data_IF_821672322422
#
_entry.id   IF_821672322422
#
_cell.length_a   1.000
_cell.length_b   1.000
_cell.length_c   1.000
_cell.angle_alpha   90.00
_cell.angle_beta   90.00
_cell.angle_gamma   90.00
#
_symmetry.space_group_name_H-M   'P 1'
#
loop_
_entity.id
_entity.type
_entity.pdbx_description
1 polymer ?
#
# COMPACT_ATOMS: atom_id res chain seq x y z
N UNK A 1 16.10 19.19 1.14
CA UNK A 1 16.32 18.32 -0.07
C UNK A 1 16.96 18.83 -1.24
N UNK A 2 17.87 17.89 -1.69
CA UNK A 2 19.30 18.22 -2.67
C UNK A 2 17.80 18.81 -3.85
N UNK A 3 18.47 19.93 -5.17
CA UNK A 3 17.77 19.95 -6.39
C UNK A 3 17.99 18.64 -7.01
N UNK A 4 17.09 18.37 -8.34
CA UNK A 4 17.34 17.22 -9.53
C UNK A 4 18.34 17.70 -9.75
N UNK A 5 19.51 18.66 -10.11
CA UNK A 5 20.20 18.90 -10.81
C UNK A 5 21.82 17.96 -10.03
N UNK A 6 21.59 18.60 -8.73
CA UNK A 6 22.58 18.18 -7.66
C UNK A 6 22.61 16.37 -7.56
N UNK A 7 21.14 16.08 -7.67
CA UNK A 7 20.63 14.19 -7.60
C UNK A 7 21.32 13.80 -8.60
N UNK A 8 21.15 14.23 -9.84
CA UNK A 8 21.74 13.37 -11.35
C UNK A 8 23.31 14.21 -10.86
N UNK A 9 24.18 14.83 -10.67
CA UNK A 9 25.33 14.94 -10.64
C UNK A 9 25.64 13.70 -9.44
N UNK A 10 25.11 13.94 -7.94
CA UNK A 10 25.27 12.79 -7.44
C UNK A 10 25.46 11.08 -7.89
N UNK A 11 24.69 11.58 -9.27
CA UNK A 11 23.83 10.00 -9.35
C UNK A 11 25.01 9.75 -10.58
N UNK A 12 25.54 10.40 -11.10
CA UNK A 12 27.09 10.47 -11.85
C UNK A 12 28.24 10.16 -11.10
N UNK A 13 28.58 10.82 -9.79
CA UNK A 13 29.38 10.85 -9.19
C UNK A 13 29.17 9.55 -7.72
N UNK A 14 28.64 8.63 -7.99
CA UNK A 14 28.24 7.71 -6.89
C UNK A 14 28.18 6.28 -7.79
N UNK A 15 28.43 6.54 -8.61
CA UNK A 15 28.34 5.30 -9.79
C UNK A 15 28.76 4.02 -9.41
N UNK A 16 27.29 2.95 -9.24
CA UNK A 16 27.11 1.90 -8.32
C UNK A 16 27.85 1.55 -7.21
N UNK A 17 28.26 2.51 -6.42
CA UNK A 17 29.19 2.13 -5.49
C UNK A 17 28.81 1.49 -4.45
N UNK A 18 27.15 2.59 -3.98
CA UNK A 18 26.22 2.34 -3.01
C UNK A 18 25.06 2.07 -3.37
N UNK A 19 24.47 0.26 -3.42
CA UNK A 19 22.99 0.09 -3.89
C UNK A 19 21.95 0.91 -3.56
N UNK A 20 21.83 1.27 -2.20
CA UNK A 20 20.91 2.25 -1.44
C UNK A 20 21.23 3.91 -2.10
N UNK A 21 22.11 4.00 -2.18
CA UNK A 21 22.27 5.45 -2.99
C UNK A 21 21.64 5.62 -3.98
N UNK A 22 21.91 4.43 -5.35
CA UNK A 22 21.31 4.40 -6.75
C UNK A 22 19.94 4.40 -6.13
N UNK A 23 19.24 3.40 -5.28
CA UNK A 23 17.98 2.63 -5.05
C UNK A 23 17.16 4.61 -4.76
N UNK A 24 17.77 5.14 -3.99
CA UNK A 24 17.26 6.05 -3.67
C UNK A 24 17.27 7.81 -4.76
N UNK A 25 18.52 7.53 -5.25
CA UNK A 25 18.08 8.83 -6.34
C UNK A 25 17.41 8.27 -7.44
N UNK A 26 17.00 7.08 -7.87
CA UNK A 26 16.10 6.65 -8.67
C UNK A 26 15.01 6.98 -8.30
N UNK A 27 14.79 6.45 -7.23
CA UNK A 27 12.93 6.96 -6.21
C UNK A 27 12.89 8.19 -6.48
N UNK A 28 14.14 9.24 -5.65
CA UNK A 28 13.47 10.38 -6.04
C UNK A 28 13.68 11.37 -7.32
N UNK A 29 13.86 10.35 -8.83
CA UNK A 29 13.64 11.03 -9.73
C UNK A 29 12.43 10.42 -10.21
N UNK A 30 12.37 9.49 -9.73
CA UNK A 30 10.64 8.64 -10.41
C UNK A 30 9.82 9.34 -9.71
N UNK A 31 9.39 10.27 -8.49
CA UNK A 31 8.41 11.19 -8.19
C UNK A 31 8.51 12.31 -8.72
N UNK A 32 9.78 12.69 -9.15
CA UNK A 32 9.59 14.13 -9.63
C UNK A 32 9.57 14.10 -11.14
N UNK A 33 9.52 13.14 -11.74
CA UNK A 33 9.43 12.46 -13.14
C UNK A 33 7.97 12.82 -13.20
N UNK A 34 7.22 11.39 -12.63
CA UNK A 34 5.78 11.23 -12.36
C UNK A 34 5.17 12.80 -11.50
N UNK A 35 5.63 13.87 -11.16
CA UNK A 35 5.24 14.58 -11.01
C UNK A 35 4.66 15.54 -12.25
N UNK A 36 6.01 15.79 -13.17
CA UNK A 36 5.72 16.91 -13.98
C UNK A 36 5.53 16.27 -15.46
N UNK A 37 4.34 17.11 -15.92
CA UNK A 37 3.05 16.24 -16.46
C UNK A 37 3.77 15.02 -17.26
N UNK A 38 4.11 14.12 -17.11
CA UNK A 38 4.29 12.70 -17.92
C UNK A 38 3.65 11.82 -18.63
N UNK A 39 3.60 11.78 -20.01
CA UNK A 39 3.58 10.39 -20.67
C UNK A 39 4.36 8.96 -20.22
N UNK A 40 3.71 8.43 -19.03
CA UNK A 40 4.65 7.71 -18.77
C UNK A 40 4.49 5.93 -19.45
N UNK A 41 5.01 5.40 -20.35
CA UNK A 41 4.71 4.21 -20.85
C UNK A 41 4.89 3.01 -19.69
N UNK A 42 3.63 2.05 -19.76
CA UNK A 42 3.61 1.03 -19.42
C UNK A 42 3.33 -0.76 -19.83
N UNK A 43 3.74 -1.42 -19.59
CA UNK A 43 3.78 -2.58 -20.40
C UNK A 43 2.73 -3.34 -19.48
N UNK A 44 1.64 -4.24 -19.73
CA UNK A 44 0.82 -4.76 -18.98
C UNK A 44 1.85 -6.56 -18.00
N UNK A 45 1.79 -6.95 -17.94
CA UNK A 45 2.10 -8.28 -16.94
C UNK A 45 1.04 -8.84 -17.32
N UNK A 46 1.01 -9.96 -17.86
CA UNK A 46 -0.54 -10.64 -18.44
C UNK A 46 -0.56 -12.10 -17.81
N UNK A 47 -1.59 -12.34 -17.31
CA UNK A 47 -2.02 -13.74 -16.27
C UNK A 47 -1.71 -14.63 -16.77
N UNK A 48 -0.84 -16.05 -17.09
CA UNK A 48 -0.60 -16.60 -17.61
C UNK A 48 0.13 -16.64 -18.93
N UNK A 49 0.63 -17.60 -19.32
CA UNK A 49 1.86 -18.01 -20.90
C UNK A 49 0.98 -17.20 -21.69
N UNK A 50 -0.59 -17.06 -21.93
CA UNK A 50 -1.45 -17.06 -23.18
C UNK A 50 -1.78 -15.26 -23.70
N UNK A 51 -2.15 -14.37 -22.53
CA UNK A 51 -2.64 -13.28 -22.46
C UNK A 51 -1.77 -12.60 -23.04
N UNK A 52 -1.87 -11.50 -24.36
CA UNK A 52 -1.30 -10.82 -24.53
C UNK A 52 -0.79 -9.61 -23.42
N UNK A 53 0.70 -9.46 -24.16
CA UNK A 53 1.35 -8.32 -23.49
C UNK A 53 0.69 -6.74 -24.21
N UNK A 54 0.30 -6.25 -23.60
CA UNK A 54 -0.37 -4.70 -23.98
C UNK A 54 0.62 -3.74 -23.57
N UNK A 55 1.49 -2.30 -24.58
CA UNK A 55 2.10 -1.45 -24.20
C UNK A 55 0.69 -0.05 -24.50
N UNK A 56 0.89 0.60 -23.25
CA UNK A 56 0.05 1.51 -23.48
C UNK A 56 0.79 2.70 -22.53
N UNK A 57 0.12 3.82 -22.62
CA UNK A 57 0.57 5.15 -22.45
C UNK A 57 -0.68 5.52 -21.09
N UNK A 58 -0.14 6.33 -20.24
CA UNK A 58 -0.54 6.77 -18.78
C UNK A 58 0.09 8.45 -18.38
N UNK A 59 -1.45 8.93 -19.17
CA UNK A 59 -0.70 10.43 -18.76
C UNK A 59 -0.99 11.01 -17.55
N UNK A 60 0.14 11.35 -16.77
CA UNK A 60 -0.10 11.55 -15.88
C UNK A 60 0.39 13.21 -15.41
N UNK A 61 -1.38 13.77 -14.93
CA UNK A 61 -1.08 15.00 -15.11
C UNK A 61 -0.29 16.22 -14.01
N UNK A 62 0.46 17.32 -14.58
CA UNK A 62 0.84 18.00 -13.82
C UNK A 62 0.58 18.55 -12.53
N UNK A 63 1.22 18.03 -11.34
CA UNK A 63 0.84 18.60 -9.82
C UNK A 63 1.38 20.15 -9.74
N UNK A 64 0.74 20.85 -9.66
CA UNK A 64 1.52 22.12 -8.52
C UNK A 64 1.89 22.24 -7.75
N UNK A 65 1.52 21.35 -6.55
CA UNK A 65 2.12 21.49 -5.28
C UNK A 65 2.41 19.89 -5.37
N UNK A 66 3.35 19.47 -4.57
CA UNK A 66 3.57 18.14 -3.94
C UNK A 66 2.74 17.87 -2.87
N UNK A 67 1.64 17.01 -3.10
CA UNK A 67 0.57 16.28 -2.59
C UNK A 67 0.92 15.05 -1.76
N UNK A 68 2.10 15.55 -0.83
CA UNK A 68 2.24 14.49 0.20
C UNK A 68 1.50 14.89 1.26
N UNK A 69 1.06 13.23 1.80
CA UNK A 69 0.10 12.79 2.77
C UNK A 69 0.92 12.19 3.86
N UNK A 70 0.81 12.10 5.19
CA UNK A 70 0.68 11.02 5.84
C UNK A 70 0.24 9.69 5.97
N UNK A 71 0.73 8.93 5.74
CA UNK A 71 0.49 7.30 5.76
C UNK A 71 -0.57 7.26 6.62
N UNK A 72 -0.44 7.17 7.89
CA UNK A 72 -1.01 7.20 9.15
C UNK A 72 -2.52 7.66 9.30
N UNK A 73 -2.52 8.98 8.33
CA UNK A 73 -3.89 9.79 8.42
C UNK A 73 -4.82 9.55 7.29
N UNK A 74 -4.01 8.63 5.90
CA UNK A 74 -4.73 8.56 4.93
C UNK A 74 -5.96 8.49 4.66
N UNK A 75 -6.89 8.92 4.22
CA UNK A 75 -8.76 9.09 4.05
C UNK A 75 -8.77 9.29 3.03
N UNK A 76 -10.00 8.98 2.43
CA UNK A 76 -10.29 9.37 0.64
C UNK A 76 -10.55 10.75 0.75
N UNK A 77 -10.99 11.61 1.54
CA UNK A 77 -11.40 13.23 1.48
C UNK A 77 -10.50 13.90 1.27
N UNK A 78 -8.90 12.95 1.71
CA UNK A 78 -7.53 13.87 1.77
C UNK A 78 -7.04 13.60 -0.09
N UNK A 79 -7.50 12.66 -0.19
CA UNK A 79 -6.73 12.31 -1.83
C UNK A 79 -7.97 13.07 -2.77
N UNK A 80 -7.48 13.87 -4.21
CA UNK A 80 -7.98 14.04 -5.10
C UNK A 80 -7.51 13.57 -6.29
N UNK A 81 -8.56 13.36 -7.41
CA UNK A 81 -8.16 12.98 -8.80
C UNK A 81 -7.13 14.48 -9.47
N UNK A 82 -6.49 13.85 -10.34
CA UNK A 82 -5.33 14.32 -10.82
C UNK A 82 -4.14 14.80 -10.48
N UNK A 83 -4.42 15.59 -8.97
CA UNK A 83 -2.53 15.30 -8.54
C UNK A 83 -2.00 14.04 -8.21
N UNK A 84 -0.50 13.67 -8.23
CA UNK A 84 0.39 13.03 -7.89
C UNK A 84 0.57 12.74 -6.51
N UNK A 85 0.27 11.76 -6.01
CA UNK A 85 0.30 11.87 -4.39
C UNK A 85 1.55 10.89 -3.93
N UNK A 86 2.18 11.12 -3.38
CA UNK A 86 3.69 10.49 -2.47
C UNK A 86 2.99 10.95 -0.68
N UNK A 87 3.84 9.75 -0.33
CA UNK A 87 3.83 9.66 1.49
C UNK A 87 4.85 10.74 1.94
N UNK A 88 4.57 11.19 2.96
CA UNK A 88 5.88 12.09 3.70
C UNK A 88 7.22 11.40 4.26
N UNK A 89 7.16 10.18 4.49
CA UNK A 89 7.38 9.45 5.05
C UNK A 89 7.90 8.41 4.41
N UNK A 90 8.48 7.07 3.86
CA UNK A 90 8.99 5.97 3.82
C UNK A 90 8.75 4.71 4.57
N UNK A 91 7.22 4.87 5.03
CA UNK A 91 6.90 3.85 5.81
C UNK A 91 6.70 2.55 5.45
N UNK A 92 6.12 2.65 3.62
CA UNK A 92 5.44 1.02 3.08
C UNK A 92 6.44 0.73 2.12
N UNK A 93 7.00 -0.36 2.19
CA UNK A 93 8.14 -1.22 1.26
C UNK A 93 7.37 -1.64 0.22
N UNK A 94 5.43 -2.03 0.00
CA UNK A 94 5.52 -2.29 -2.06
C UNK A 94 4.54 -1.35 -2.39
N UNK A 95 4.61 0.25 -1.95
CA UNK A 95 3.69 0.97 -2.37
C UNK A 95 4.61 2.58 -2.13
N UNK A 96 5.38 3.06 -2.95
CA UNK A 96 5.56 4.75 -2.87
C UNK A 96 4.89 5.87 -2.94
N UNK A 97 3.74 4.90 -4.00
CA UNK A 97 3.04 6.63 -4.37
C UNK A 97 1.74 5.50 -5.00
N UNK A 98 0.79 6.80 -5.19
CA UNK A 98 -0.23 6.45 -6.32
C UNK A 98 -0.61 7.74 -6.97
N UNK A 99 -1.61 7.64 -7.91
CA UNK A 99 -2.23 8.28 -8.80
C UNK A 99 -3.34 8.05 -8.75
N UNK A 100 -4.58 9.29 -9.10
CA UNK A 100 -5.70 9.01 -9.29
C UNK A 100 -6.21 10.02 -10.48
N UNK A 101 -6.20 9.56 -11.86
CA UNK A 101 -6.38 9.99 -12.83
C UNK A 101 -7.45 11.41 -12.70
N UNK A 102 -7.46 12.15 -13.41
CA UNK A 102 -8.86 13.32 -14.07
C UNK A 102 -9.44 12.77 -14.58
N UNK A 103 -11.25 12.66 -14.94
CA UNK A 103 -11.84 12.21 -15.74
C UNK A 103 -11.71 13.16 -17.06
N UNK A 104 -11.93 12.58 -18.31
CA UNK A 104 -12.14 13.48 -19.44
C UNK A 104 -13.75 13.56 -19.13
N UNK A 105 -14.36 14.27 -18.31
CA UNK A 105 -16.02 14.47 -18.40
C UNK A 105 -15.69 16.00 -18.53
N UNK A 106 -16.69 16.01 -19.63
CA UNK A 106 -17.37 17.83 -20.24
C UNK A 106 -18.15 18.24 -18.93
N UNK A 107 -18.29 17.19 -17.63
CA UNK A 107 -19.65 17.99 -16.94
C UNK A 107 -18.53 18.39 -15.36
N UNK A 108 -18.24 19.71 -14.91
CA UNK A 108 -17.76 19.87 -13.38
C UNK A 108 -18.13 19.29 -12.94
N UNK A 109 -17.18 18.10 -12.77
CA UNK A 109 -17.35 17.53 -11.14
C UNK A 109 -16.72 18.00 -9.73
N UNK A 110 -17.99 18.37 -8.88
CA UNK A 110 -18.26 20.11 -7.78
C UNK A 110 -16.94 18.87 -6.95
N UNK A 111 -17.15 17.37 -6.56
CA UNK A 111 -15.74 16.89 -5.49
C UNK A 111 -15.48 16.10 -6.49
N UNK A 112 -13.77 15.96 -5.89
CA UNK A 112 -12.82 15.01 -6.88
C UNK A 112 -12.03 13.96 -5.61
N UNK A 113 -12.55 13.92 -4.10
CA UNK A 113 -11.90 13.30 -3.80
C UNK A 113 -12.27 11.58 -4.24
N UNK A 114 -11.42 10.72 -3.28
CA UNK A 114 -11.35 9.50 -3.51
C UNK A 114 -12.39 8.73 -3.23
N UNK A 115 -13.35 9.14 -2.20
CA UNK A 115 -14.39 8.77 -2.06
C UNK A 115 -15.45 8.48 -2.95
N UNK A 116 -15.75 9.62 -3.86
CA UNK A 116 -16.62 10.06 -4.42
C UNK A 116 -16.26 9.57 -5.84
N UNK A 117 -14.45 9.37 -6.23
CA UNK A 117 -14.32 8.52 -7.08
C UNK A 117 -14.60 6.75 -7.25
N UNK A 118 -14.63 6.66 -5.77
CA UNK A 118 -14.52 5.16 -5.72
C UNK A 118 -16.64 4.65 -6.15
N UNK A 119 -17.11 5.77 -6.39
CA UNK A 119 -18.50 5.65 -6.23
C UNK A 119 -19.26 5.63 -7.51
N UNK A 120 -18.44 6.60 -8.41
CA UNK A 120 -19.52 7.20 -9.91
C UNK A 120 -18.73 7.36 -10.95
N UNK A 121 -17.18 6.64 -10.78
CA UNK A 121 -16.36 6.90 -11.59
C UNK A 121 -15.43 5.57 -12.31
N UNK A 122 -15.17 5.37 -13.34
CA UNK A 122 -14.50 4.33 -14.12
C UNK A 122 -13.33 4.24 -14.18
N UNK A 123 -12.42 5.67 -13.51
CA UNK A 123 -10.97 5.37 -13.32
C UNK A 123 -9.94 4.70 -12.60
N UNK A 124 -8.84 3.85 -13.38
CA UNK A 124 -8.68 3.16 -12.37
C UNK A 124 -7.50 3.94 -10.90
N UNK A 125 -7.38 3.55 -9.50
CA UNK A 125 -6.50 3.82 -8.87
C UNK A 125 -4.75 3.71 -9.32
N UNK A 126 -4.01 4.12 -9.69
CA UNK A 126 -2.61 3.64 -10.16
C UNK A 126 -1.63 3.72 -8.72
N UNK A 127 -1.51 2.69 -8.21
CA UNK A 127 -0.57 1.85 -7.06
C UNK A 127 1.30 2.05 -8.10
N UNK A 128 1.90 2.80 -7.31
CA UNK A 128 3.46 2.48 -7.70
C UNK A 128 4.26 1.99 -7.11
N UNK A 129 5.00 1.49 -7.60
CA UNK A 129 6.16 0.65 -6.87
C UNK A 129 7.46 1.18 -7.58
N UNK A 130 8.52 1.80 -6.99
CA UNK A 130 9.78 1.85 -7.85
C UNK A 130 11.31 1.51 -7.75
N UNK A 131 11.37 0.45 -8.04
CA UNK A 131 12.54 -0.31 -7.98
C UNK A 131 13.64 -0.64 -9.23
N UNK A 132 14.99 -0.49 -8.94
CA UNK A 132 16.24 -1.17 -9.65
C UNK A 132 16.44 -2.45 -10.14
N UNK A 133 15.49 -3.29 -8.82
CA UNK A 133 15.42 -4.90 -9.06
C UNK A 133 14.92 -5.36 -9.76
N UNK A 134 14.95 -6.53 -10.25
CA UNK A 134 14.12 -7.85 -10.94
C UNK A 134 13.34 -7.95 -10.19
N UNK A 135 13.28 -8.39 -8.89
CA UNK A 135 12.62 -8.78 -8.13
C UNK A 135 12.30 -7.98 -6.98
N UNK A 136 10.75 -7.81 -6.46
CA UNK A 136 10.71 -7.17 -5.21
C UNK A 136 9.71 -7.80 -4.42
N UNK A 137 9.45 -8.12 -3.09
CA UNK A 137 8.47 -8.91 -2.81
C UNK A 137 7.17 -8.02 -2.76
N UNK A 138 6.09 -8.02 -2.72
CA UNK A 138 4.62 -6.98 -2.96
C UNK A 138 3.85 -7.39 -1.29
N UNK A 139 3.73 -7.09 -0.73
CA UNK A 139 2.97 -7.93 0.76
C UNK A 139 1.54 -7.22 0.58
N UNK A 140 1.03 -8.04 0.46
CA UNK A 140 -0.85 -8.04 0.44
C UNK A 140 -1.03 -7.25 1.87
N UNK A 141 -0.80 -7.03 2.68
CA UNK A 141 -0.78 -6.43 4.28
C UNK A 141 -1.46 -4.89 3.69
N UNK A 142 0.28 -4.76 2.75
CA UNK A 142 0.08 -3.39 2.41
C UNK A 142 -0.72 -2.60 1.75
N UNK A 143 -0.58 -3.42 0.58
CA UNK A 143 -1.88 -2.93 -0.83
C UNK A 143 -3.07 -3.16 0.17
N UNK A 144 -3.91 -3.82 0.76
CA UNK A 144 -5.11 -3.89 1.58
C UNK A 144 -5.12 -2.88 2.41
N UNK A 145 -4.25 -2.71 3.30
CA UNK A 145 -3.76 -0.99 4.06
C UNK A 145 -4.27 0.14 3.12
N UNK A 146 -3.47 0.10 1.95
CA UNK A 146 -3.89 1.40 1.02
C UNK A 146 -5.32 1.78 0.66
N UNK A 147 -5.66 0.09 0.59
CA UNK A 147 -6.59 -0.05 -0.75
C UNK A 147 -8.01 0.70 0.51
N UNK A 148 -8.20 0.14 1.53
CA UNK A 148 -8.70 0.08 2.67
C UNK A 148 -9.16 1.62 3.28
N UNK A 149 -7.74 2.06 3.67
CA UNK A 149 -7.99 3.72 4.02
C UNK A 149 -8.37 4.74 2.42
N UNK A 150 -8.34 4.12 1.37
CA UNK A 150 -8.99 5.20 0.09
C UNK A 150 -10.34 4.37 -0.12
N UNK A 151 -11.05 3.76 0.60
CA UNK A 151 -12.07 2.51 0.50
C UNK A 151 -12.36 1.61 -1.23
N UNK A 152 -11.29 1.24 -1.64
CA UNK A 152 -11.04 0.45 -3.21
C UNK A 152 -11.04 -0.99 -2.88
N UNK A 153 -11.28 -1.12 -1.68
CA UNK A 153 -11.00 -2.65 -1.82
C UNK A 153 -12.22 -3.41 -2.29
N UNK A 154 -13.49 -2.99 -2.94
CA UNK A 154 -14.85 -3.52 -3.30
C UNK A 154 -14.61 -3.37 -4.67
N UNK A 155 -13.57 -2.86 -5.67
CA UNK A 155 -13.31 -2.52 -6.88
C UNK A 155 -11.87 -2.20 -7.67
N UNK A 156 -11.69 -3.84 -7.02
CA UNK A 156 -9.91 -3.96 -6.85
C UNK A 156 -9.67 -4.18 -8.66
N UNK A 157 -10.93 -4.73 -9.79
CA UNK A 157 -10.53 -4.32 -11.07
C UNK A 157 -9.87 -3.40 -11.61
N UNK A 158 -10.32 -1.96 -10.55
CA UNK A 158 -10.10 -0.53 -11.23
C UNK A 158 -9.15 -0.39 -10.15
N UNK A 159 -7.64 -1.42 -10.20
CA UNK A 159 -6.37 -1.03 -9.34
C UNK A 159 -5.70 -1.42 -10.64
N UNK A 160 -4.46 -0.61 -10.50
CA UNK A 160 -3.42 -0.98 -11.18
C UNK A 160 -2.22 -1.10 -10.37
N UNK A 161 -1.38 -2.00 -10.37
CA UNK A 161 0.14 -2.01 -9.50
C UNK A 161 0.98 -1.88 -10.68
N UNK A 162 1.76 -0.51 -10.62
CA UNK A 162 2.78 -0.36 -11.80
C UNK A 162 4.41 -0.20 -10.98
N UNK A 163 4.76 -1.38 -11.35
CA UNK A 163 6.86 -0.88 -11.49
C UNK A 163 7.40 -0.22 -11.97
N UNK A 164 7.85 0.73 -11.45
CA UNK A 164 8.64 1.72 -11.78
C UNK A 164 10.01 1.44 -12.14
N UNK A 165 10.83 1.17 -13.21
CA UNK A 165 11.96 0.75 -13.20
C UNK A 165 12.74 1.31 -14.39
N UNK A 166 13.81 1.17 -14.15
CA UNK A 166 14.90 1.50 -15.08
C UNK A 166 14.64 1.06 -16.26
N UNK A 167 15.01 1.61 -17.27
CA UNK A 167 14.72 1.05 -18.79
C UNK A 167 15.31 0.06 -19.11
N UNK A 168 16.77 -0.38 -18.98
CA UNK A 168 17.39 -1.44 -18.97
C UNK A 168 16.95 -3.12 -18.29
N UNK A 169 15.98 -2.53 -17.59
CA UNK A 169 15.26 -3.39 -16.90
C UNK A 169 14.11 -3.98 -17.54
N UNK A 170 13.16 -3.48 -18.21
CA UNK A 170 12.20 -3.48 -18.79
C UNK A 170 11.81 -5.02 -19.09
N UNK A 171 12.36 -4.88 -20.22
CA UNK A 171 12.11 -6.57 -21.14
C UNK A 171 12.86 -7.64 -20.36
N UNK A 172 13.50 -7.43 -19.12
CA UNK A 172 14.12 -8.45 -17.93
C UNK A 172 13.36 -8.51 -16.67
N UNK A 173 12.23 -7.45 -16.42
CA UNK A 173 11.28 -7.53 -15.38
C UNK A 173 9.90 -8.30 -15.45
N UNK A 174 9.52 -9.18 -14.14
CA UNK A 174 8.47 -9.93 -14.70
C UNK A 174 7.25 -9.50 -13.38
N UNK A 175 6.08 -10.38 -13.45
CA UNK A 175 5.50 -10.03 -12.39
C UNK A 175 5.97 -10.88 -11.20
N UNK A 176 5.33 -9.78 -10.10
CA UNK A 176 6.08 -9.98 -8.90
C UNK A 176 4.65 -11.35 -8.51
N UNK A 177 5.39 -11.86 -7.68
CA UNK A 177 4.66 -12.35 -6.34
C UNK A 177 4.03 -11.36 -5.43
N UNK A 178 2.90 -11.73 -5.02
CA UNK A 178 2.25 -10.98 -3.89
C UNK A 178 2.42 -11.60 -2.48
N UNK A 179 2.80 -11.24 -1.83
CA UNK A 179 3.10 -12.20 -0.12
C UNK A 179 1.72 -11.84 0.32
N UNK A 180 1.18 -13.50 0.73
CA UNK A 180 0.08 -13.53 1.70
C UNK A 180 0.20 -13.38 3.22
N UNK A 181 -0.41 -12.86 4.02
CA UNK A 181 -1.08 -13.50 5.10
C UNK A 181 -1.27 -14.75 5.59
N UNK A 182 -0.70 -15.33 6.91
CA UNK A 182 -1.82 -16.30 7.39
C UNK A 182 -2.61 -16.23 8.27
N UNK A 183 -3.77 -16.61 7.81
CA UNK A 183 -5.08 -16.50 8.07
C UNK A 183 -5.68 -16.19 9.52
N UNK A 184 -5.87 -17.45 10.05
CA UNK A 184 -5.94 -17.63 11.18
C UNK A 184 -4.87 -19.26 11.41
N UNK A 185 -4.35 -19.11 13.44
CA UNK A 185 -3.53 -20.61 12.78
C UNK A 185 -2.61 -20.29 14.27
N UNK A 186 -1.98 -21.15 14.63
CA UNK A 186 -0.95 -21.64 14.87
C UNK A 186 0.44 -20.52 15.81
N UNK A 187 0.47 -19.67 14.52
CA UNK A 187 1.33 -18.99 13.99
C UNK A 187 1.47 -18.15 15.03
N UNK A 188 2.40 -17.13 15.19
CA UNK A 188 2.66 -16.17 16.48
C UNK A 188 2.17 -14.67 15.86
N UNK A 189 1.23 -14.14 16.73
CA UNK A 189 0.72 -12.91 16.64
C UNK A 189 1.84 -12.19 15.66
N UNK A 190 3.22 -12.11 16.25
CA UNK A 190 4.45 -11.37 15.25
C UNK A 190 3.97 -11.66 13.97
N UNK A 191 3.60 -12.61 13.49
CA UNK A 191 2.64 -12.30 12.02
C UNK A 191 1.72 -11.31 11.45
N UNK A 192 1.49 -10.57 12.79
CA UNK A 192 0.70 -9.52 12.09
C UNK A 192 1.53 -8.43 11.94
N UNK A 193 0.90 -7.56 10.76
CA UNK A 193 1.58 -6.46 10.33
C UNK A 193 1.40 -5.34 11.94
N UNK A 194 2.11 -4.55 12.23
CA UNK A 194 2.22 -4.09 13.49
C UNK A 194 2.71 -4.24 14.78
N UNK A 195 2.68 -5.30 15.38
CA UNK A 195 2.40 -6.57 16.27
C UNK A 195 4.23 -6.50 16.22
N UNK A 196 4.53 -5.27 16.94
CA UNK A 196 6.46 -5.81 17.42
C UNK A 196 6.81 -6.69 18.59
N UNK A 197 7.98 -6.70 18.88
CA UNK A 197 8.31 -7.48 20.21
C UNK A 197 7.68 -7.51 21.49
N UNK A 198 7.68 -6.02 21.55
CA UNK A 198 7.25 -5.23 22.90
C UNK A 198 5.54 -5.56 22.85
N UNK A 199 4.86 -5.65 22.03
CA UNK A 199 3.47 -5.48 21.59
C UNK A 199 3.04 -6.72 21.90
N UNK A 200 3.65 -8.11 21.25
CA UNK A 200 3.91 -9.51 21.61
C UNK A 200 4.39 -9.88 22.68
N UNK A 201 4.93 -9.33 23.40
CA UNK A 201 5.78 -10.00 24.55
C UNK A 201 4.46 -9.90 25.75
N UNK A 202 4.17 -8.11 25.79
CA UNK A 202 3.07 -8.27 26.31
C UNK A 202 1.86 -8.73 26.06
N UNK A 203 0.72 -9.16 24.92
CA UNK A 203 0.23 -10.19 24.45
C UNK A 203 0.62 -11.42 25.40
N UNK A 204 1.62 -12.14 25.05
CA UNK A 204 2.44 -13.15 25.99
C UNK A 204 2.02 -13.26 27.51
N UNK A 205 2.11 -12.29 28.33
CA UNK A 205 2.24 -12.13 29.65
C UNK A 205 0.31 -12.09 29.70
N UNK A 206 -0.32 -12.26 28.46
CA UNK A 206 -1.89 -11.95 28.93
C UNK A 206 -2.23 -13.44 28.61
N UNK A 207 -1.34 -14.62 27.97
CA UNK A 207 -1.53 -16.09 27.59
C UNK A 207 -1.78 -16.03 26.24
N UNK A 208 -2.06 -14.66 25.56
CA UNK A 208 -2.25 -14.27 23.93
C UNK A 208 -0.40 -14.64 22.84
N UNK A 209 -0.64 -15.77 22.47
CA UNK A 209 0.56 -16.08 21.94
C UNK A 209 0.88 -16.09 20.02
N UNK A 210 -0.35 -16.63 19.81
CA UNK A 210 -0.83 -17.02 18.45
C UNK A 210 -1.77 -16.20 17.64
N UNK A 211 -1.83 -16.59 16.68
CA UNK A 211 -3.24 -15.60 15.71
C UNK A 211 -4.37 -16.07 16.15
N UNK A 212 -4.61 -17.44 16.52
CA UNK A 212 -6.18 -18.00 17.14
C UNK A 212 -6.16 -17.52 18.91
N UNK A 213 -5.23 -17.64 19.23
CA UNK A 213 -5.71 -16.82 20.62
C UNK A 213 -6.25 -15.41 20.79
N UNK A 214 -5.48 -14.65 19.59
CA UNK A 214 -6.04 -13.16 19.30
C UNK A 214 -7.15 -13.24 19.44
N UNK A 215 -7.64 -13.64 18.46
CA UNK A 215 -8.81 -13.89 17.84
C UNK A 215 -10.14 -14.30 19.04
N UNK A 216 -9.17 -15.65 19.45
CA UNK A 216 -10.92 -15.66 20.37
C UNK A 216 -10.58 -14.66 21.62
N UNK A 217 -9.38 -14.22 21.95
CA UNK A 217 -9.28 -13.02 22.96
C UNK A 217 -10.44 -11.71 22.70
N UNK A 218 -10.41 -11.42 21.12
CA UNK A 218 -10.98 -10.31 20.82
C UNK A 218 -12.29 -10.74 20.81
N UNK A 219 -12.95 -11.74 19.77
CA UNK A 219 -14.45 -12.09 20.26
C UNK A 219 -14.81 -12.52 21.48
N UNK A 220 -14.05 -13.10 22.90
CA UNK A 220 -14.54 -12.98 23.72
C UNK A 220 -14.96 -11.43 24.24
N UNK A 221 -14.12 -10.50 24.22
CA UNK A 221 -14.11 -9.33 24.39
C UNK A 221 -15.18 -8.12 23.60
N UNK A 222 -15.70 -9.08 22.67
CA UNK A 222 -16.48 -8.54 22.19
C UNK A 222 -18.08 -8.86 22.38
N UNK A 223 -18.38 -10.17 22.58
CA UNK A 223 -19.39 -10.79 22.70
C UNK A 223 -19.73 -10.15 24.57
N UNK A 224 -18.63 -9.84 25.44
CA UNK A 224 -19.08 -8.99 26.64
C UNK A 224 -19.97 -8.17 26.33
N UNK A 225 -19.91 -7.16 25.66
CA UNK A 225 -20.29 -5.56 25.22
C UNK A 225 -21.88 -6.12 25.33
N UNK A 226 -22.46 -7.26 24.44
CA UNK A 226 -23.80 -7.91 24.09
C UNK A 226 -24.38 -8.46 25.55
N UNK A 227 -23.71 -8.55 26.42
CA UNK A 227 -24.07 -9.53 27.33
C UNK A 227 -24.06 -8.52 29.24
N UNK A 228 -25.15 -7.75 29.59
CA UNK A 228 -24.67 -6.93 30.66
C UNK A 228 -24.66 -7.97 31.87
N UNK A 229 -23.64 -7.71 32.72
CA UNK A 229 -22.98 -8.44 33.99
C UNK A 229 -23.03 -9.66 34.29
N UNK A 230 -22.22 -10.84 34.53
CA UNK A 230 -22.27 -11.52 35.51
C UNK A 230 -21.20 -11.68 36.43
N UNK A 231 -21.13 -11.42 37.30
CA UNK A 231 -20.00 -11.85 39.13
C UNK A 231 -19.29 -13.31 38.22
N UNK A 232 -18.04 -13.18 37.79
CA UNK A 232 -17.51 -14.72 38.04
C UNK A 232 -15.82 -13.48 37.98
N UNK A 233 -15.18 -14.59 39.14
CA UNK A 233 -13.61 -13.71 39.25
C UNK A 233 -13.10 -13.91 37.69
N UNK A 234 -13.14 -12.68 37.19
CA UNK A 234 -12.75 -12.20 35.96
C UNK A 234 -11.05 -12.35 36.21
N UNK A 235 -10.59 -13.39 35.32
CA UNK A 235 -8.90 -13.47 35.01
C UNK A 235 -8.63 -12.07 34.29
N UNK A 236 -7.36 -11.08 34.96
CA UNK A 236 -7.25 -9.50 34.19
C UNK A 236 -7.20 -9.86 32.70
N UNK A 237 -7.81 -9.15 31.66
CA UNK A 237 -8.32 -9.21 30.52
C UNK A 237 -6.77 -8.01 30.39
N UNK A 238 -6.28 -8.00 29.14
CA UNK A 238 -5.29 -6.96 28.60
C UNK A 238 -6.40 -5.65 28.34
N UNK A 239 -7.44 -6.15 27.56
CA UNK A 239 -8.71 -4.54 27.86
C UNK A 239 -8.86 -3.91 28.72
N UNK A 240 -8.88 -4.91 30.53
CA UNK A 240 -9.54 -4.43 31.35
C UNK A 240 -7.38 -3.61 32.40
N UNK A 241 -6.68 -4.10 31.63
CA UNK A 241 -5.43 -3.44 32.36
C UNK A 241 -5.34 -2.73 31.56
N UNK A 242 -4.89 -2.56 30.15
CA UNK A 242 -4.55 -0.76 29.51
C UNK A 242 -5.53 -1.03 28.03
N UNK A 243 -6.69 -0.50 28.36
CA UNK A 243 -7.56 -0.40 27.32
C UNK A 243 -6.80 0.29 26.03
N UNK A 244 -6.75 1.76 26.31
CA UNK A 244 -5.95 1.93 25.18
C UNK A 244 -4.87 1.06 24.33
N UNK A 245 -4.70 0.56 24.88
CA UNK A 245 -3.21 -0.62 23.79
C UNK A 245 -4.17 -1.56 23.47
N UNK A 246 -5.60 -2.06 24.35
CA UNK A 246 -5.88 -2.78 23.39
C UNK A 246 -6.58 -2.47 22.51
N UNK A 247 -7.48 -1.25 22.70
CA UNK A 247 -8.07 -1.07 20.88
C UNK A 247 -7.13 -0.56 20.21
N UNK A 248 -5.75 -0.41 20.07
CA UNK A 248 -4.47 -0.35 19.10
C UNK A 248 -4.64 -1.67 18.57
N UNK A 249 -4.57 -2.62 19.45
CA UNK A 249 -4.27 -4.05 18.81
C UNK A 249 -5.61 -4.53 18.13
N UNK A 250 -6.67 -4.66 18.18
CA UNK A 250 -7.92 -4.49 18.22
C UNK A 250 -7.97 -4.33 16.52
N UNK A 251 -7.65 -2.72 16.09
CA UNK A 251 -7.25 -2.52 15.26
C UNK A 251 -6.43 -2.89 14.14
N UNK A 252 -4.99 -3.40 14.53
CA UNK A 252 -4.44 -4.22 13.94
C UNK A 252 -4.91 -5.57 13.88
N UNK A 253 -6.00 -6.11 14.26
CA UNK A 253 -6.55 -7.41 14.54
C UNK A 253 -7.89 -7.53 13.36
N UNK A 254 -8.44 -5.87 13.31
CA UNK A 254 -9.15 -5.95 12.12
C UNK A 254 -8.98 -5.78 10.29
N UNK A 255 -7.51 -5.02 10.51
CA UNK A 255 -6.74 -5.29 9.44
C UNK A 255 -6.13 -6.00 8.88
N UNK A 256 -6.05 -7.26 10.08
CA UNK A 256 -5.79 -8.76 9.81
C UNK A 256 -7.31 -9.25 8.93
N UNK A 257 -7.92 -9.44 9.61
CA UNK A 257 -8.68 -9.97 8.79
C UNK A 257 -9.33 -9.38 7.46
N UNK A 258 -8.90 -8.19 7.27
CA UNK A 258 -9.26 -7.37 5.79
C UNK A 258 -8.52 -8.33 4.80
N UNK A 259 -6.94 -8.08 5.39
CA UNK A 259 -6.36 -8.81 4.72
C UNK A 259 -6.30 -10.17 4.27
N UNK A 260 -6.91 -11.10 5.12
CA UNK A 260 -7.18 -12.55 5.33
C UNK A 260 -8.21 -12.54 3.94
N UNK A 261 -9.10 -11.38 4.25
CA UNK A 261 -10.12 -12.01 3.46
C UNK A 261 -10.17 -11.39 1.52
N UNK A 262 -9.08 -10.35 1.68
CA UNK A 262 -9.21 -9.45 0.22
C UNK A 262 -7.48 -10.00 -0.35
N UNK A 263 -6.68 -10.26 0.76
CA UNK A 263 -5.31 -11.16 0.28
C UNK A 263 -5.03 -11.73 -1.07
N UNK A 264 -6.09 -12.77 -1.35
CA UNK A 264 -6.23 -13.46 -2.78
C UNK A 264 -6.71 -12.39 -3.88
N UNK A 265 -7.48 -11.73 -3.66
CA UNK A 265 -8.13 -10.33 -4.60
C UNK A 265 -7.05 -9.55 -5.24
N UNK A 266 -6.54 -9.05 -3.96
CA UNK A 266 -5.57 -8.46 -3.96
C UNK A 266 -4.32 -9.10 -4.45
N UNK A 267 -4.07 -10.43 -4.67
CA UNK A 267 -2.92 -10.72 -5.08
C UNK A 267 -3.05 -10.85 -7.55
N UNK A 268 -4.68 -10.90 -7.48
CA UNK A 268 -4.54 -10.92 -8.82
C UNK A 268 -4.88 -9.39 -9.10
N UNK A 269 -4.63 -8.58 -8.86
CA UNK A 269 -4.47 -7.13 -9.40
C UNK A 269 -3.39 -6.92 -10.33
N UNK A 270 -4.41 -5.95 -11.14
CA UNK A 270 -3.37 -5.88 -12.84
C UNK A 270 -1.95 -5.62 -12.68
N UNK A 271 -0.83 -6.09 -13.09
CA UNK A 271 0.42 -5.89 -12.71
C UNK A 271 1.20 -5.01 -14.25
N UNK A 272 2.21 -3.90 -13.88
CA UNK A 272 2.75 -3.76 -14.85
C UNK A 272 3.90 -3.54 -14.83
N UNK A 273 4.91 -2.66 -15.79
CA UNK A 273 5.74 -2.44 -15.56
C UNK A 273 6.18 -1.04 -16.59
N UNK A 274 6.34 -0.01 -15.64
CA UNK A 274 6.82 1.60 -15.99
C UNK A 274 7.91 1.56 -16.15
N UNK A 275 8.38 2.65 -17.38
CA UNK A 275 9.42 3.42 -17.76
C UNK A 275 9.24 4.81 -18.30
N UNK A 276 10.26 5.51 -18.13
CA UNK A 276 10.28 6.85 -18.57
C UNK A 276 11.39 6.73 -20.28
N UNK A 277 11.33 7.24 -20.85
CA UNK A 277 12.30 7.63 -22.20
C UNK A 277 13.10 8.53 -21.56
N UNK A 278 14.47 8.42 -21.04
CA UNK A 278 15.41 9.34 -21.02
C UNK A 278 15.14 10.54 -21.22
N UNK A 279 15.21 11.60 -21.09
CA UNK A 279 15.44 13.31 -22.20
C UNK A 279 16.48 13.03 -22.31
#
# INVERSE_FOLDING_TARGET
MLEFTAREHLRLLLGIRTRGAAEWIFESNSHETLRQDCWFRVTSFPEGDIAPVEESTLLIAKSKRTDEFDADTLSPSLVTSGPYHKPTAKTWESIDSFYLPKMSSDKPVPDRTAAKWNKENDGPLILFQMTILKSHPVNASELVYVLSKLEFLERLEHVKLVFVVPNKLVGKFKRQSIVLVTAVGTDSVREIRGIGRATSALLSEFGIRTIADLETEVNLCENVKKQKTTNNTKVPTLKDADPERWDQIVKLWEQHELTVKYGEKVAAIAQYVGWWTAF
#
